data_IF_299359896189
#
_entry.id   IF_299359896189
#
_cell.length_a   1.000
_cell.length_b   1.000
_cell.length_c   1.000
_cell.angle_alpha   90.00
_cell.angle_beta   90.00
_cell.angle_gamma   90.00
#
_symmetry.space_group_name_H-M   'P 1'
#
loop_
_entity.id
_entity.type
_entity.pdbx_description
1 polymer ?
#
# COMPACT_ATOMS: atom_id res chain seq x y z
N UNK A 1 -28.90 20.74 7.04
CA UNK A 1 -27.56 21.27 7.40
C UNK A 1 -27.13 19.86 8.28
N UNK A 2 -25.95 18.96 8.12
CA UNK A 2 -25.49 18.51 8.71
C UNK A 2 -24.99 17.39 8.63
N UNK A 3 -24.89 15.85 7.09
CA UNK A 3 -24.65 14.96 7.49
C UNK A 3 -23.27 14.83 8.54
N UNK A 4 -23.56 14.00 9.44
CA UNK A 4 -22.92 13.33 10.45
C UNK A 4 -21.57 12.32 9.78
N UNK A 5 -20.44 12.69 9.57
CA UNK A 5 -19.16 11.71 8.97
C UNK A 5 -19.65 10.42 9.51
N UNK A 6 -19.29 9.12 8.90
CA UNK A 6 -18.97 7.81 9.06
C UNK A 6 -17.55 7.74 8.68
N UNK A 7 -17.13 7.79 10.38
CA UNK A 7 -15.11 7.42 10.08
C UNK A 7 -15.10 6.22 10.13
N UNK A 8 -14.61 5.43 9.06
CA UNK A 8 -14.47 3.99 8.72
C UNK A 8 -13.11 3.86 10.02
N UNK A 9 -13.49 3.17 10.88
CA UNK A 9 -12.40 3.02 12.15
C UNK A 9 -12.05 1.97 11.89
N UNK A 10 -10.47 1.94 11.12
CA UNK A 10 -9.30 0.89 10.96
C UNK A 10 -8.75 0.23 11.92
N UNK A 11 -9.37 -0.43 13.16
CA UNK A 11 -9.16 -1.44 13.53
C UNK A 11 -8.74 -2.59 13.42
N UNK A 12 -7.62 -2.68 13.06
CA UNK A 12 -6.88 -4.18 12.64
C UNK A 12 -6.08 -4.51 14.02
N UNK A 13 -6.70 -4.96 15.23
CA UNK A 13 -6.20 -5.10 16.49
C UNK A 13 -5.53 -6.47 16.63
N UNK A 14 -4.64 -6.95 16.91
CA UNK A 14 -4.22 -8.61 17.20
C UNK A 14 -3.35 -9.11 16.21
N UNK A 15 -1.94 -9.51 16.37
CA UNK A 15 -1.09 -9.97 17.40
C UNK A 15 0.42 -10.40 17.25
N UNK A 16 1.11 -10.33 17.62
CA UNK A 16 2.94 -10.43 17.73
C UNK A 16 2.91 -12.35 17.15
N UNK A 17 3.26 -12.26 15.91
CA UNK A 17 4.09 -13.14 16.02
C UNK A 17 5.22 -12.57 14.55
N UNK A 18 6.03 -12.91 15.09
CA UNK A 18 7.41 -12.67 14.42
C UNK A 18 7.73 -13.55 12.99
N UNK A 19 6.77 -13.16 12.14
CA UNK A 19 6.81 -13.89 11.11
C UNK A 19 5.82 -13.10 9.83
N UNK A 20 6.57 -12.53 9.45
CA UNK A 20 5.72 -11.43 8.24
C UNK A 20 4.59 -12.49 7.24
N UNK A 21 3.70 -12.46 8.03
CA UNK A 21 2.92 -12.70 7.16
C UNK A 21 2.97 -12.77 5.45
N UNK A 22 2.86 -13.67 4.85
CA UNK A 22 3.50 -13.72 2.96
C UNK A 22 2.57 -13.26 2.38
N UNK A 23 1.43 -13.15 2.66
CA UNK A 23 0.58 -12.83 2.21
C UNK A 23 -0.44 -11.22 2.43
N UNK A 24 0.66 -10.68 3.14
CA UNK A 24 -0.17 -9.12 3.73
C UNK A 24 -0.48 -8.65 2.55
N UNK A 25 -1.87 -8.17 2.37
CA UNK A 25 -2.58 -7.22 1.39
C UNK A 25 -2.59 -6.18 1.86
N UNK A 26 -1.88 -5.43 0.49
CA UNK A 26 -1.64 -3.82 0.56
C UNK A 26 -2.62 -3.19 -0.21
N UNK A 27 -3.48 -2.27 -0.13
CA UNK A 27 -4.12 -1.58 -0.67
C UNK A 27 -3.31 -0.54 -1.20
N UNK A 28 -3.48 -0.86 -3.18
CA UNK A 28 -3.04 0.28 -3.97
C UNK A 28 -3.09 1.87 -3.43
N UNK A 29 -4.33 2.47 -3.07
CA UNK A 29 -4.31 3.83 -3.10
C UNK A 29 -3.35 4.08 -2.01
N UNK A 30 -3.23 3.24 -0.34
CA UNK A 30 -2.55 3.53 0.14
C UNK A 30 -1.00 3.54 0.49
N UNK A 31 -0.48 2.38 -0.92
CA UNK A 31 0.83 2.61 -1.87
C UNK A 31 1.10 3.91 -2.58
N UNK A 32 -0.17 4.98 -2.91
CA UNK A 32 0.29 5.85 -4.34
C UNK A 32 -0.06 6.84 -3.20
N UNK A 33 -0.15 7.02 -2.24
CA UNK A 33 -0.74 8.29 -1.39
C UNK A 33 0.32 9.53 -1.71
N UNK A 34 1.29 9.57 -2.09
CA UNK A 34 2.13 10.49 -2.24
C UNK A 34 2.93 10.23 -3.92
N UNK A 35 1.97 9.97 -4.72
CA UNK A 35 2.56 10.03 -6.03
C UNK A 35 2.15 8.99 -6.72
N UNK A 36 2.35 8.46 -7.95
CA UNK A 36 2.09 7.31 -8.82
C UNK A 36 3.52 6.48 -8.81
N UNK A 37 4.38 7.01 -7.83
CA UNK A 37 5.51 5.73 -8.19
C UNK A 37 5.72 5.46 -6.67
N UNK A 38 6.40 4.31 -6.27
CA UNK A 38 6.87 3.85 -5.19
C UNK A 38 8.02 3.40 -5.25
N UNK A 39 9.18 4.04 -4.56
CA UNK A 39 10.83 2.61 -4.44
C UNK A 39 10.69 1.66 -3.63
N UNK A 40 11.29 0.92 -4.30
CA UNK A 40 11.22 -0.65 -3.50
C UNK A 40 12.52 -1.30 -3.10
N UNK A 41 13.30 -1.23 -2.11
CA UNK A 41 14.77 -1.44 -1.94
C UNK A 41 14.59 -3.34 -1.92
N UNK A 42 15.26 -3.69 -2.67
CA UNK A 42 15.15 -5.27 -2.41
C UNK A 42 16.81 -6.07 -2.67
N UNK A 43 17.45 -6.62 -2.07
CA UNK A 43 18.68 -6.99 -1.84
C UNK A 43 19.57 -5.86 -2.47
N UNK A 44 19.55 -4.49 -2.02
CA UNK A 44 20.57 -4.24 -1.82
C UNK A 44 20.16 -2.95 -3.68
N UNK A 45 19.19 -3.50 -4.28
CA UNK A 45 19.07 -3.03 -5.27
C UNK A 45 17.66 -1.81 -5.05
N UNK A 46 17.51 -0.98 -6.28
CA UNK A 46 16.13 0.20 -5.87
C UNK A 46 15.44 -0.74 -7.30
N UNK A 47 14.12 -0.91 -6.80
CA UNK A 47 13.30 -0.91 -8.14
C UNK A 47 12.06 -0.14 -7.93
N UNK A 48 10.98 0.22 -9.19
CA UNK A 48 9.95 1.47 -9.35
C UNK A 48 8.82 0.40 -9.35
N UNK A 49 7.62 1.01 -8.53
CA UNK A 49 6.74 0.17 -8.78
C UNK A 49 5.70 1.75 -9.05
N UNK A 50 5.03 1.43 -10.28
CA UNK A 50 4.04 2.47 -10.45
C UNK A 50 2.62 2.60 -10.71
N UNK A 51 2.01 3.46 -10.61
CA UNK A 51 0.51 3.47 -11.71
C UNK A 51 0.41 3.87 -12.80
N UNK A 52 -0.03 2.84 -13.71
CA UNK A 52 -0.30 3.76 -15.09
C UNK A 52 -1.59 3.96 -15.02
N UNK A 53 -1.35 5.06 -16.28
CA UNK A 53 -3.10 5.96 -16.45
C UNK A 53 -4.16 4.98 -16.90
N UNK A 54 -4.28 3.43 -16.68
CA UNK A 54 -5.24 2.88 -17.10
C UNK A 54 -5.22 1.96 -15.68
N UNK A 55 -4.96 2.37 -14.45
CA UNK A 55 -4.86 1.97 -13.46
C UNK A 55 -4.34 0.14 -13.11
N UNK A 56 -3.52 -0.36 -13.89
CA UNK A 56 -2.50 -1.01 -13.49
C UNK A 56 -1.20 -0.54 -13.05
N UNK A 57 -0.20 -1.79 -12.71
CA UNK A 57 0.68 -1.76 -11.68
C UNK A 57 1.80 -2.24 -12.79
N UNK A 58 3.14 -1.53 -12.56
CA UNK A 58 4.07 -1.97 -13.34
C UNK A 58 5.62 -2.00 -12.47
N UNK A 59 6.47 -2.95 -11.99
CA UNK A 59 7.39 -3.13 -11.25
C UNK A 59 8.21 -3.07 -12.38
N UNK A 60 9.11 -2.12 -12.30
CA UNK A 60 10.94 -2.02 -12.92
C UNK A 60 11.75 -1.95 -11.70
N UNK A 61 13.01 -2.58 -11.93
CA UNK A 61 14.24 -2.42 -11.70
C UNK A 61 14.76 -0.94 -11.97
#
# INVERSE_FOLDING_TARGET
MNTLNQAHTIIGSSTKSGIPDANMRIDSNALFKNGDVVLILHRGEQYSLRRTRNGKLILNK
#
